data_IF_876659625543
#
_entry.id   IF_876659625543
#
_cell.length_a   1.000
_cell.length_b   1.000
_cell.length_c   1.000
_cell.angle_alpha   90.00
_cell.angle_beta   90.00
_cell.angle_gamma   90.00
#
_symmetry.space_group_name_H-M   'P 1'
#
loop_
_entity.id
_entity.type
_entity.pdbx_description
1 polymer ?
#
# COMPACT_ATOMS: atom_id res chain seq x y z
N UNK A 1 17.39 -10.57 -59.44
CA UNK A 1 15.93 -10.77 -59.12
C UNK A 1 16.56 -9.86 -57.76
N UNK A 2 16.27 -8.81 -57.73
CA UNK A 2 16.31 -7.55 -57.02
C UNK A 2 15.48 -7.60 -55.48
N UNK A 3 16.11 -7.55 -54.46
CA UNK A 3 15.27 -8.31 -53.17
C UNK A 3 14.48 -6.83 -53.10
N UNK A 4 13.46 -6.26 -52.99
CA UNK A 4 12.84 -4.75 -52.43
C UNK A 4 12.82 -4.86 -51.10
N UNK A 5 13.38 -3.94 -50.50
CA UNK A 5 13.47 -3.17 -49.44
C UNK A 5 12.50 -2.91 -48.93
N UNK A 6 11.71 -3.22 -48.20
CA UNK A 6 10.47 -3.38 -47.44
C UNK A 6 10.60 -2.37 -46.41
N UNK A 7 10.02 -1.33 -46.52
CA UNK A 7 10.40 0.34 -45.61
C UNK A 7 9.01 -0.19 -43.90
N UNK A 8 9.42 -0.28 -43.22
CA UNK A 8 8.98 -0.22 -41.90
C UNK A 8 7.36 0.70 -41.79
N UNK A 9 6.22 0.22 -41.58
CA UNK A 9 4.96 1.24 -41.50
C UNK A 9 5.11 2.47 -40.73
N UNK A 10 5.05 3.66 -40.39
CA UNK A 10 4.93 5.07 -40.06
C UNK A 10 4.71 4.68 -38.71
N UNK A 11 5.70 4.77 -37.51
CA UNK A 11 5.15 4.34 -35.90
C UNK A 11 4.02 5.40 -36.19
N UNK A 12 2.97 5.26 -35.43
CA UNK A 12 1.36 6.24 -34.96
C UNK A 12 1.82 6.99 -34.23
N UNK A 13 1.63 8.09 -34.40
CA UNK A 13 1.92 9.60 -33.58
C UNK A 13 1.10 8.88 -32.07
N UNK A 14 2.12 9.30 -31.02
CA UNK A 14 1.48 8.46 -29.98
C UNK A 14 0.43 9.75 -29.64
N UNK A 15 -0.72 8.91 -28.93
CA UNK A 15 -1.80 9.89 -28.51
C UNK A 15 -1.73 11.54 -27.52
N UNK A 16 -2.00 12.11 -27.81
CA UNK A 16 -1.45 12.99 -27.22
C UNK A 16 -1.88 12.88 -25.51
N UNK A 17 -0.90 13.22 -24.77
CA UNK A 17 -0.91 12.85 -23.06
C UNK A 17 -2.57 13.45 -23.00
N UNK A 18 -2.97 12.50 -21.77
CA UNK A 18 -4.19 12.71 -21.28
C UNK A 18 -4.22 13.82 -20.74
N UNK A 19 -5.21 14.92 -20.77
CA UNK A 19 -5.53 16.17 -19.94
C UNK A 19 -5.04 15.64 -18.30
N UNK A 20 -4.17 16.22 -17.73
CA UNK A 20 -4.19 16.34 -15.92
C UNK A 20 -5.86 16.77 -15.52
N UNK A 21 -6.06 16.15 -14.36
CA UNK A 21 -7.07 16.16 -13.90
C UNK A 21 -7.29 17.99 -13.46
N UNK A 22 -8.08 18.33 -13.69
CA UNK A 22 -7.91 20.26 -13.10
C UNK A 22 -8.46 20.13 -11.45
N UNK A 23 -7.32 20.93 -10.85
CA UNK A 23 -8.03 20.61 -9.76
C UNK A 23 -7.91 21.97 -9.35
N UNK A 24 -9.53 22.12 -8.87
CA UNK A 24 -9.86 23.51 -8.02
C UNK A 24 -9.50 23.91 -7.09
N UNK A 25 -8.74 24.78 -6.85
CA UNK A 25 -7.72 24.87 -5.35
C UNK A 25 -8.49 25.78 -4.19
N UNK A 26 -9.64 26.31 -4.84
CA UNK A 26 -10.37 27.36 -3.79
C UNK A 26 -11.44 26.21 -3.44
N UNK A 27 -11.70 24.80 -4.09
CA UNK A 27 -12.61 23.70 -2.97
C UNK A 27 -11.58 23.24 -2.23
N UNK A 28 -10.48 22.95 -1.89
CA UNK A 28 -9.80 22.41 -1.17
C UNK A 28 -9.54 23.04 0.17
N UNK A 29 -9.56 22.41 1.63
CA UNK A 29 -9.19 22.77 2.56
C UNK A 29 -8.48 23.22 3.24
N UNK A 30 -8.70 24.79 3.34
CA UNK A 30 -7.62 25.61 3.97
C UNK A 30 -7.30 26.10 5.08
N UNK A 31 -6.73 25.42 5.87
CA UNK A 31 -6.31 25.61 7.57
C UNK A 31 -5.79 26.81 7.82
N UNK A 32 -6.45 27.24 8.92
CA UNK A 32 -6.27 28.45 8.91
C UNK A 32 -4.99 28.89 10.39
N UNK A 33 -4.22 28.96 10.37
CA UNK A 33 -3.12 29.19 11.08
C UNK A 33 -2.87 30.93 12.07
N UNK A 34 -3.62 31.23 12.66
CA UNK A 34 -3.90 32.39 13.07
C UNK A 34 -1.96 33.10 13.39
N UNK A 35 -1.37 32.14 14.26
CA UNK A 35 0.26 32.65 14.63
C UNK A 35 1.15 32.10 13.92
N UNK A 36 1.14 31.02 12.81
CA UNK A 36 1.88 30.45 12.16
C UNK A 36 1.35 30.51 10.51
N UNK A 37 1.42 31.71 10.24
CA UNK A 37 0.88 31.65 8.83
C UNK A 37 1.42 31.10 7.56
N UNK A 38 2.77 30.76 8.27
CA UNK A 38 3.49 30.00 6.71
C UNK A 38 3.01 28.41 6.62
N UNK A 39 2.45 28.46 7.99
CA UNK A 39 1.89 26.47 7.83
C UNK A 39 0.46 26.27 6.93
N UNK A 40 -0.15 27.52 6.66
CA UNK A 40 -0.89 27.57 5.88
C UNK A 40 -0.41 27.63 4.15
N UNK A 41 0.90 28.36 4.23
CA UNK A 41 1.35 28.56 2.73
C UNK A 41 2.03 26.80 2.66
N UNK A 42 2.16 26.39 3.42
CA UNK A 42 2.41 24.75 3.26
C UNK A 42 1.78 23.81 3.07
N UNK A 43 0.57 24.26 3.50
CA UNK A 43 -0.66 23.01 3.13
C UNK A 43 -1.09 23.27 1.62
N UNK A 44 -0.86 24.49 1.47
CA UNK A 44 -1.08 25.68 -0.14
C UNK A 44 0.04 24.84 -1.07
N UNK A 45 0.99 24.67 -0.98
CA UNK A 45 2.47 23.89 -1.13
C UNK A 45 1.79 22.73 -1.63
N UNK A 46 1.41 21.95 -0.38
CA UNK A 46 1.23 20.78 -0.51
C UNK A 46 0.12 20.28 -1.58
N UNK A 47 -0.86 20.78 -1.87
CA UNK A 47 -1.84 20.87 -2.78
C UNK A 47 -1.19 21.13 -4.12
N UNK A 48 -0.31 21.60 -4.44
CA UNK A 48 0.17 22.19 -5.61
C UNK A 48 1.29 21.03 -5.73
N UNK A 49 1.90 20.13 -4.90
CA UNK A 49 2.83 19.12 -5.35
C UNK A 49 1.79 18.10 -5.68
N UNK A 50 0.64 17.93 -4.91
CA UNK A 50 -0.15 16.45 -4.97
C UNK A 50 -0.79 16.84 -6.50
N UNK A 51 -1.10 18.14 -6.38
CA UNK A 51 -1.66 18.02 -7.99
C UNK A 51 -0.78 17.96 -9.21
N UNK A 52 0.37 18.73 -9.35
CA UNK A 52 1.49 18.58 -9.63
C UNK A 52 1.87 16.97 -10.24
N UNK A 53 1.87 15.93 -9.65
CA UNK A 53 1.93 14.24 -9.37
C UNK A 53 1.38 13.66 -9.28
N UNK A 54 0.22 13.14 -10.46
CA UNK A 54 -0.82 12.75 -11.07
C UNK A 54 -0.34 12.47 -12.10
N UNK A 55 -0.38 11.19 -12.46
CA UNK A 55 -0.05 10.60 -13.94
C UNK A 55 -1.15 9.72 -14.15
N UNK A 56 -1.30 8.86 -15.55
CA UNK A 56 -2.05 7.88 -16.33
C UNK A 56 -1.40 6.69 -16.55
N UNK A 57 -1.62 5.48 -16.46
CA UNK A 57 -1.04 4.29 -16.70
C UNK A 57 -2.51 3.41 -16.33
N UNK A 58 -2.16 2.67 -17.89
CA UNK A 58 -2.99 1.31 -17.99
C UNK A 58 -4.49 2.23 -18.13
N UNK A 59 -4.72 3.31 -18.51
CA UNK A 59 -6.09 3.78 -18.31
C UNK A 59 -6.69 4.61 -17.34
N UNK A 60 -5.79 4.67 -15.81
CA UNK A 60 -6.12 4.94 -14.38
C UNK A 60 -5.29 6.04 -14.25
N UNK A 61 -6.06 7.30 -13.67
CA UNK A 61 -5.17 8.19 -13.16
C UNK A 61 -5.22 7.66 -11.74
N UNK A 62 -3.68 8.08 -11.25
CA UNK A 62 -2.75 7.68 -9.95
C UNK A 62 -1.86 8.57 -9.57
N UNK A 63 -1.89 8.95 -8.19
CA UNK A 63 -0.70 9.61 -7.68
C UNK A 63 0.72 9.07 -7.95
N UNK A 64 1.52 9.96 -8.22
CA UNK A 64 3.23 9.40 -8.60
C UNK A 64 4.05 9.93 -6.88
N UNK A 65 4.41 8.80 -6.78
CA UNK A 65 5.41 8.75 -5.48
C UNK A 65 6.93 9.16 -5.97
N UNK A 66 7.30 8.24 -6.98
CA UNK A 66 8.72 8.16 -7.30
C UNK A 66 8.90 9.94 -8.07
N UNK A 67 8.11 10.71 -8.68
CA UNK A 67 8.37 11.24 -9.22
C UNK A 67 9.60 11.25 -10.30
N UNK A 68 10.16 10.15 -10.70
CA UNK A 68 10.96 10.05 -11.95
C UNK A 68 10.17 9.57 -13.30
N UNK A 69 10.78 10.57 -14.07
CA UNK A 69 10.31 10.54 -15.24
C UNK A 69 10.61 9.49 -16.50
N UNK A 70 11.81 8.48 -16.06
CA UNK A 70 12.26 7.29 -16.70
C UNK A 70 11.75 6.05 -16.50
N UNK A 71 10.91 5.90 -14.99
CA UNK A 71 10.07 4.75 -14.19
C UNK A 71 9.28 5.36 -13.53
N UNK A 72 7.95 4.55 -13.65
CA UNK A 72 6.90 4.67 -13.41
C UNK A 72 6.36 3.97 -12.50
N UNK A 73 7.56 3.54 -11.62
CA UNK A 73 7.03 2.87 -9.85
C UNK A 73 6.36 3.62 -9.20
N UNK A 74 5.73 2.56 -8.66
CA UNK A 74 4.48 3.20 -7.36
C UNK A 74 5.03 1.77 -6.37
N UNK A 75 5.06 2.34 -5.40
CA UNK A 75 5.05 1.72 -3.94
C UNK A 75 3.87 1.99 -2.97
N UNK A 76 3.70 0.86 -2.20
CA UNK A 76 2.41 0.27 -1.59
C UNK A 76 2.32 1.48 -0.48
N UNK A 77 3.52 2.01 0.18
CA UNK A 77 3.28 2.60 1.32
C UNK A 77 3.22 3.76 1.37
N UNK A 78 4.12 4.67 0.48
CA UNK A 78 3.71 5.85 -0.34
C UNK A 78 1.97 6.26 -0.59
N UNK A 79 1.75 5.24 -1.27
CA UNK A 79 0.30 5.29 -2.06
C UNK A 79 -0.78 5.28 -0.95
N UNK A 80 -0.53 4.47 0.51
CA UNK A 80 -1.11 4.25 1.29
C UNK A 80 -1.25 5.86 1.69
N UNK A 81 -0.32 6.52 2.54
CA UNK A 81 -0.01 7.47 2.54
C UNK A 81 -1.00 8.73 1.85
N UNK A 82 -0.34 9.31 0.69
CA UNK A 82 -0.90 9.68 0.01
C UNK A 82 -2.46 9.68 -0.63
N UNK A 83 -2.76 8.57 -0.36
CA UNK A 83 -4.43 8.46 0.07
C UNK A 83 -4.64 9.20 0.93
N UNK A 84 -4.22 8.81 2.27
CA UNK A 84 -4.62 9.50 3.45
C UNK A 84 -4.25 10.85 3.54
N UNK A 85 -3.73 11.48 3.16
CA UNK A 85 -3.85 13.47 2.38
C UNK A 85 -5.05 13.36 1.04
N UNK A 86 -5.22 12.68 0.20
CA UNK A 86 -5.90 12.80 -0.75
C UNK A 86 -7.38 12.55 -0.46
N UNK A 87 -7.53 12.16 0.47
CA UNK A 87 -8.99 11.82 1.00
C UNK A 87 -9.89 13.43 1.21
N UNK A 88 -9.08 14.36 1.38
CA UNK A 88 -9.08 15.44 1.77
C UNK A 88 -9.75 16.26 0.69
N UNK A 89 -8.89 15.92 -0.38
CA UNK A 89 -9.54 16.84 -1.87
C UNK A 89 -10.43 16.99 -2.30
N UNK A 90 -11.81 16.51 -1.62
CA UNK A 90 -13.15 15.74 -2.25
C UNK A 90 -13.07 15.59 -4.06
N UNK A 91 -12.62 14.50 -3.58
CA UNK A 91 -12.55 13.17 -5.07
C UNK A 91 -11.58 14.22 -6.54
N UNK A 92 -11.21 15.59 -6.11
CA UNK A 92 -10.39 16.01 -7.64
C UNK A 92 -8.85 15.23 -7.63
N UNK A 93 -8.47 14.64 -6.31
CA UNK A 93 -6.90 13.74 -7.09
C UNK A 93 -7.00 12.43 -6.50
N UNK A 94 -6.22 11.27 -7.65
CA UNK A 94 -6.71 10.28 -7.89
C UNK A 94 -5.94 9.34 -6.83
N UNK A 95 -5.93 10.17 -4.92
CA UNK A 95 -5.72 9.06 -3.96
C UNK A 95 -6.08 7.43 -3.78
N UNK A 96 -7.44 7.35 -3.64
CA UNK A 96 -7.84 6.12 -3.52
C UNK A 96 -8.04 5.24 -4.49
N UNK A 97 -8.32 5.76 -5.58
CA UNK A 97 -7.98 4.91 -7.08
C UNK A 97 -6.64 4.73 -7.14
N UNK A 98 -5.39 5.30 -6.51
CA UNK A 98 -4.30 5.07 -6.83
C UNK A 98 -4.37 3.64 -6.28
N UNK A 99 -4.93 2.79 -5.10
CA UNK A 99 -4.96 1.89 -4.74
C UNK A 99 -5.32 0.65 -5.49
N UNK A 100 -6.03 0.83 -6.25
CA UNK A 100 -6.57 -0.18 -7.17
C UNK A 100 -5.23 -0.68 -8.48
N UNK A 101 -4.43 -0.08 -8.52
CA UNK A 101 -3.76 -0.44 -9.54
C UNK A 101 -3.00 -2.15 -8.38
N UNK A 102 -2.56 -1.60 -7.38
CA UNK A 102 -1.81 -2.92 -6.41
C UNK A 102 -2.89 -4.17 -6.23
N UNK A 103 -4.42 -3.83 -6.26
CA UNK A 103 -5.57 -4.51 -6.07
C UNK A 103 -5.38 -5.72 -7.66
N UNK A 104 -5.08 -4.78 -8.62
CA UNK A 104 -5.13 -5.52 -10.22
C UNK A 104 -4.17 -6.23 -10.52
N UNK A 105 -2.87 -6.15 -9.92
CA UNK A 105 -1.58 -6.59 -10.35
C UNK A 105 -1.53 -7.43 -8.65
N UNK A 106 -2.34 -7.98 -7.54
CA UNK A 106 -2.46 -9.27 -6.79
C UNK A 106 -2.20 -10.51 -7.37
N UNK A 107 -1.22 -11.45 -6.83
CA UNK A 107 -0.96 -12.25 -7.36
C UNK A 107 -1.90 -13.33 -6.94
N UNK A 108 -2.18 -14.59 -7.83
CA UNK A 108 -3.37 -15.33 -7.37
C UNK A 108 -3.48 -16.06 -6.17
N UNK A 109 -2.37 -16.08 -5.52
CA UNK A 109 -2.42 -16.64 -3.68
C UNK A 109 -2.54 -15.20 -2.99
N UNK A 110 -2.28 -14.21 -3.30
CA UNK A 110 -2.88 -12.88 -2.67
C UNK A 110 -1.74 -12.20 -2.16
N UNK A 111 -0.63 -12.37 -3.00
CA UNK A 111 0.73 -11.65 -3.12
C UNK A 111 0.38 -9.85 -3.72
N UNK A 112 0.78 -8.81 -2.70
CA UNK A 112 0.96 -8.28 -3.20
C UNK A 112 3.01 -7.12 -2.98
N UNK A 113 3.09 -7.19 -4.10
CA UNK A 113 4.68 -6.70 -3.83
C UNK A 113 4.59 -5.28 -3.56
N UNK A 114 5.59 -5.20 -2.78
CA UNK A 114 6.26 -3.57 -2.46
C UNK A 114 6.16 -2.63 -3.64
N UNK A 115 6.52 -2.65 -4.85
CA UNK A 115 6.51 -1.82 -5.86
C UNK A 115 6.08 -2.63 -7.04
N UNK A 116 5.34 -1.69 -7.78
CA UNK A 116 5.65 -2.27 -9.55
C UNK A 116 5.49 -1.10 -10.23
N UNK A 117 6.03 -1.58 -11.29
CA UNK A 117 6.12 -0.71 -12.21
C UNK A 117 4.49 -0.67 -13.43
N UNK A 118 3.94 0.33 -13.25
CA UNK A 118 2.81 0.73 -13.90
C UNK A 118 2.46 0.37 -15.09
N UNK A 119 3.96 0.88 -15.68
CA UNK A 119 4.01 0.99 -17.53
C UNK A 119 3.69 -0.46 -17.82
N UNK A 120 4.37 -1.59 -17.41
CA UNK A 120 4.28 -2.49 -17.66
C UNK A 120 3.58 -3.75 -16.85
N UNK A 121 3.53 -3.31 -15.56
CA UNK A 121 2.77 -4.10 -14.52
C UNK A 121 3.83 -5.32 -13.97
N UNK A 122 4.92 -4.82 -13.99
CA UNK A 122 6.03 -5.67 -13.60
C UNK A 122 6.40 -5.24 -11.98
N UNK A 123 6.51 -6.58 -11.20
CA UNK A 123 7.47 -5.81 -10.05
C UNK A 123 8.52 -6.10 -10.26
N UNK A 124 9.62 -5.20 -9.67
CA UNK A 124 11.03 -4.90 -10.23
C UNK A 124 11.57 -5.53 -8.84
N UNK A 125 11.32 -5.58 -7.63
CA UNK A 125 12.02 -6.71 -6.94
C UNK A 125 10.55 -7.69 -6.04
N UNK A 126 11.08 -8.57 -6.41
CA UNK A 126 10.47 -9.73 -6.26
C UNK A 126 10.10 -10.38 -4.80
N UNK A 127 9.30 -10.57 -4.05
CA UNK A 127 8.93 -11.37 -2.97
C UNK A 127 9.38 -10.28 -1.89
N UNK A 128 9.37 -9.06 -1.87
CA UNK A 128 9.21 -8.07 -1.07
C UNK A 128 7.92 -7.40 -1.09
N UNK A 129 7.20 -7.15 0.60
CA UNK A 129 5.96 -6.39 0.92
C UNK A 129 6.96 -4.93 0.96
N UNK A 130 5.73 -4.08 1.30
CA UNK A 130 6.03 -2.95 2.16
C UNK A 130 4.79 -2.89 3.33
N UNK A 131 4.92 -2.32 3.86
CA UNK A 131 4.10 -2.00 5.03
C UNK A 131 2.38 -2.06 4.55
N UNK A 132 1.50 -3.17 5.02
CA UNK A 132 0.46 -3.40 4.18
C UNK A 132 -0.76 -2.48 4.60
N UNK A 133 -0.88 -1.12 4.48
CA UNK A 133 -1.93 -0.63 4.97
C UNK A 133 -2.82 -0.57 4.90
N UNK A 134 -3.46 -1.08 3.46
CA UNK A 134 -4.19 -1.05 2.41
C UNK A 134 -5.65 -0.88 3.16
N UNK A 135 -5.99 -1.98 4.78
CA UNK A 135 -7.18 -1.60 5.01
C UNK A 135 -7.56 -0.47 5.91
N UNK A 136 -6.45 0.16 6.30
CA UNK A 136 -6.58 1.92 7.65
C UNK A 136 -6.56 2.37 6.10
N UNK A 137 -6.07 2.69 5.02
CA UNK A 137 -6.39 3.55 3.83
C UNK A 137 -7.72 3.68 3.43
N UNK A 138 -8.39 2.77 3.09
CA UNK A 138 -9.86 2.41 2.54
C UNK A 138 -10.80 3.06 3.83
N UNK A 139 -10.47 2.26 4.80
CA UNK A 139 -11.03 2.47 6.20
C UNK A 139 -11.26 4.20 6.86
N UNK A 140 -10.18 4.54 6.33
CA UNK A 140 -10.03 6.45 6.59
C UNK A 140 -10.28 7.15 5.52
N UNK A 141 -10.38 6.84 4.43
CA UNK A 141 -11.17 7.40 3.27
C UNK A 141 -12.64 7.03 3.28
N UNK A 142 -13.12 5.94 3.52
CA UNK A 142 -14.88 5.51 3.85
C UNK A 142 -15.38 6.90 5.12
N UNK A 143 -14.61 6.96 5.98
CA UNK A 143 -14.67 7.55 7.68
C UNK A 143 -14.46 8.98 7.00
N UNK A 144 -14.12 9.76 6.55
CA UNK A 144 -14.01 11.09 5.75
C UNK A 144 -14.77 11.47 4.88
N UNK A 145 -15.18 10.25 3.72
CA UNK A 145 -15.83 10.78 2.47
C UNK A 145 -17.52 10.33 2.78
N UNK A 146 -17.60 9.22 3.51
CA UNK A 146 -19.23 8.49 3.26
C UNK A 146 -19.33 7.69 2.72
N UNK A 147 -18.06 6.87 1.41
CA UNK A 147 -18.13 6.57 0.15
C UNK A 147 -18.34 5.08 0.67
N UNK A 148 -18.99 4.07 0.60
CA UNK A 148 -18.75 2.75 0.70
C UNK A 148 -19.28 2.22 -0.25
N UNK A 149 -19.17 2.82 -1.71
CA UNK A 149 -19.20 1.79 -2.82
C UNK A 149 -18.15 1.29 -3.16
N UNK A 150 -16.59 1.13 -2.80
CA UNK A 150 -15.81 0.53 -3.18
C UNK A 150 -15.81 -0.68 -1.97
N UNK A 151 -16.40 -0.96 -1.04
CA UNK A 151 -15.83 -1.48 0.25
C UNK A 151 -15.73 -3.38 0.14
N UNK A 152 -16.93 -3.31 -0.86
CA UNK A 152 -17.36 -4.76 -1.41
C UNK A 152 -16.80 -5.07 -1.99
N UNK A 153 -15.48 -4.74 -3.11
CA UNK A 153 -14.80 -4.56 -3.81
C UNK A 153 -13.24 -5.07 -3.49
N UNK A 154 -12.99 -3.93 -2.37
CA UNK A 154 -11.63 -3.78 -1.78
C UNK A 154 -11.50 -5.24 -0.38
N UNK A 155 -12.26 -4.73 0.28
CA UNK A 155 -12.04 -6.26 1.08
C UNK A 155 -11.39 -7.36 1.00
N UNK A 156 -12.17 -8.19 0.03
CA UNK A 156 -11.66 -9.26 -0.70
C UNK A 156 -10.27 -9.53 -0.75
N UNK A 157 -9.33 -8.63 -1.58
CA UNK A 157 -8.23 -8.63 -1.91
C UNK A 157 -6.64 -8.01 -0.94
N UNK A 158 -7.99 -7.13 -0.22
CA UNK A 158 -7.08 -7.13 1.58
C UNK A 158 -6.94 -8.25 2.59
N UNK A 159 -8.01 -9.12 2.23
CA UNK A 159 -7.91 -10.36 3.50
C UNK A 159 -7.22 -11.49 2.56
N UNK A 160 -7.04 -11.25 1.39
CA UNK A 160 -5.72 -12.52 0.51
C UNK A 160 -4.94 -12.01 0.97
N UNK A 161 -4.26 -10.92 0.89
CA UNK A 161 -2.99 -10.21 1.17
C UNK A 161 -2.80 -10.61 2.87
N UNK A 162 -3.61 -10.09 3.60
CA UNK A 162 -3.14 -10.44 5.07
C UNK A 162 -3.21 -12.21 5.61
N UNK A 163 -3.82 -13.05 4.11
CA UNK A 163 -3.47 -14.78 4.64
C UNK A 163 -2.14 -15.15 4.15
N UNK A 164 -2.15 -14.01 3.37
CA UNK A 164 -0.58 -14.45 2.38
C UNK A 164 0.29 -14.16 3.49
N UNK A 165 0.54 -12.92 4.51
CA UNK A 165 1.16 -12.25 4.62
C UNK A 165 1.79 -13.32 6.27
N UNK A 166 0.00 -13.93 6.55
CA UNK A 166 0.44 -15.05 7.34
C UNK A 166 0.98 -16.32 7.27
N UNK A 167 0.54 -16.70 6.46
CA UNK A 167 0.67 -17.86 5.53
C UNK A 167 2.97 -17.60 5.19
N UNK A 168 3.20 -16.51 4.90
CA UNK A 168 4.21 -16.43 4.58
C UNK A 168 6.22 -15.75 5.49
N UNK A 169 5.05 -14.44 6.24
CA UNK A 169 5.93 -13.53 6.81
C UNK A 169 5.77 -13.78 8.39
N UNK A 170 5.40 -14.64 8.99
CA UNK A 170 5.67 -15.29 10.47
C UNK A 170 6.72 -15.90 10.94
N UNK A 171 7.77 -15.09 11.50
CA UNK A 171 8.60 -16.24 12.07
C UNK A 171 8.39 -16.94 12.98
N UNK A 172 9.43 -17.98 12.92
CA UNK A 172 9.46 -19.57 13.56
C UNK A 172 9.47 -18.88 15.02
N UNK A 173 8.73 -19.81 15.26
CA UNK A 173 8.28 -19.55 17.05
C UNK A 173 9.72 -19.44 18.07
N UNK A 174 10.17 -18.59 18.86
CA UNK A 174 11.36 -18.02 19.35
C UNK A 174 11.61 -18.93 20.26
N UNK A 175 13.26 -19.52 19.86
CA UNK A 175 13.74 -20.87 20.53
C UNK A 175 13.76 -21.28 21.44
N UNK A 176 13.91 -19.37 22.70
CA UNK A 176 13.51 -19.42 23.82
C UNK A 176 12.79 -20.25 24.52
N UNK A 177 11.91 -20.54 24.06
CA UNK A 177 10.41 -21.26 24.65
C UNK A 177 10.76 -22.80 23.57
N UNK A 178 11.38 -23.16 22.90
CA UNK A 178 11.54 -24.51 22.23
C UNK A 178 12.66 -25.02 23.40
N UNK A 179 13.22 -24.97 23.99
CA UNK A 179 14.38 -25.57 25.26
C UNK A 179 13.62 -25.51 26.95
N UNK A 180 12.56 -24.63 26.67
CA UNK A 180 11.46 -24.67 27.96
C UNK A 180 10.24 -25.48 27.28
N UNK A 181 9.75 -26.61 26.13
CA UNK A 181 8.97 -27.63 25.74
C UNK A 181 9.39 -29.02 26.60
N UNK A 182 10.61 -29.14 26.29
CA UNK A 182 11.59 -30.07 26.98
C UNK A 182 11.25 -30.51 28.71
N UNK A 183 11.21 -29.30 28.95
CA UNK A 183 11.79 -29.30 30.78
C UNK A 183 10.72 -28.74 31.40
N UNK A 184 9.40 -28.54 31.21
CA UNK A 184 8.31 -27.89 32.10
C UNK A 184 8.29 -26.47 31.73
N UNK A 185 7.21 -26.26 30.98
CA UNK A 185 6.08 -25.40 30.87
C UNK A 185 5.52 -24.85 29.87
N UNK A 186 4.20 -25.14 29.64
CA UNK A 186 3.17 -25.08 29.20
C UNK A 186 2.89 -25.23 27.69
N UNK A 187 1.14 -25.30 27.03
CA UNK A 187 1.39 -25.97 25.83
C UNK A 187 2.01 -25.26 24.44
N UNK A 188 2.10 -25.49 23.07
CA UNK A 188 2.56 -24.74 22.31
C UNK A 188 1.71 -23.23 21.64
N UNK A 189 0.74 -23.61 22.25
CA UNK A 189 -0.16 -22.12 22.37
C UNK A 189 0.32 -20.96 23.18
N UNK A 190 1.77 -21.43 23.71
CA UNK A 190 2.47 -20.10 24.96
C UNK A 190 3.78 -19.66 23.95
N UNK A 191 3.89 -19.90 22.82
CA UNK A 191 4.85 -19.44 21.86
C UNK A 191 4.13 -18.38 21.04
N UNK A 192 4.49 -16.73 21.34
CA UNK A 192 4.34 -16.04 20.52
C UNK A 192 5.52 -15.74 19.16
N UNK A 193 4.48 -15.68 18.01
CA UNK A 193 4.97 -15.39 16.62
C UNK A 193 4.79 -13.77 16.47
N UNK A 194 5.83 -13.34 15.76
CA UNK A 194 5.61 -12.18 15.46
C UNK A 194 6.18 -12.35 13.47
N UNK A 195 5.73 -11.08 12.70
CA UNK A 195 6.08 -11.08 11.77
C UNK A 195 7.28 -10.33 11.18
N UNK A 196 7.27 -10.93 9.73
CA UNK A 196 9.02 -10.29 9.51
C UNK A 196 8.67 -9.91 8.29
N UNK A 197 9.38 -8.53 7.56
CA UNK A 197 9.54 -8.17 6.61
C UNK A 197 10.82 -9.27 6.04
N UNK A 198 11.19 -9.11 4.55
CA UNK A 198 12.58 -10.06 3.82
C UNK A 198 13.77 -9.62 4.48
N UNK A 199 13.71 -7.77 4.22
CA UNK A 199 14.63 -6.96 4.71
C UNK A 199 14.45 -5.14 5.27
N UNK A 200 15.24 -4.35 5.45
CA UNK A 200 15.30 -3.48 5.71
C UNK A 200 14.60 -2.67 4.31
N UNK A 201 14.62 -2.88 3.21
CA UNK A 201 13.85 -1.89 2.33
C UNK A 201 12.83 -2.71 2.14
N UNK A 202 12.10 -3.67 2.57
CA UNK A 202 10.93 -4.25 2.18
C UNK A 202 9.89 -3.12 3.82
N UNK A 203 10.75 -3.01 4.41
CA UNK A 203 10.19 -2.43 5.97
C UNK A 203 9.92 -0.86 5.44
N UNK A 204 10.70 -0.07 4.30
CA UNK A 204 10.80 1.21 3.62
C UNK A 204 11.71 2.04 4.80
N UNK A 205 13.12 1.32 5.47
CA UNK A 205 13.76 1.80 6.36
C UNK A 205 15.23 1.03 6.19
N UNK A 206 15.43 1.26 4.66
CA UNK A 206 16.88 0.43 4.09
C UNK A 206 17.79 0.12 4.90
N UNK A 207 18.36 1.65 5.84
CA UNK A 207 19.83 1.31 6.41
C UNK A 207 19.64 1.73 7.96
N UNK A 208 18.14 1.17 8.26
CA UNK A 208 18.02 1.46 10.08
C UNK A 208 19.26 -0.14 10.67
N UNK A 209 19.53 0.55 11.72
CA UNK A 209 20.42 -0.64 12.41
C UNK A 209 19.65 -1.85 12.98
N UNK A 210 18.37 -1.54 12.50
CA UNK A 210 17.62 -2.82 12.96
C UNK A 210 18.07 -4.29 12.84
N UNK A 211 18.31 -3.87 11.32
CA UNK A 211 18.40 -5.44 10.62
C UNK A 211 19.52 -5.13 9.04
N UNK A 212 20.61 -6.21 8.99
CA UNK A 212 21.37 -5.99 8.09
C UNK A 212 20.22 -5.85 6.55
N UNK A 213 20.99 -4.92 5.98
CA UNK A 213 20.57 -4.64 4.43
C UNK A 213 21.14 -6.14 3.47
N UNK A 214 20.34 -7.78 4.21
CA UNK A 214 20.72 -8.78 3.75
C UNK A 214 19.55 -9.37 3.19
N UNK A 215 19.19 -9.56 1.73
CA UNK A 215 17.82 -10.76 1.40
C UNK A 215 17.96 -11.83 2.83
N UNK A 216 16.92 -12.01 3.34
CA UNK A 216 16.37 -13.30 4.03
C UNK A 216 16.91 -13.16 5.72
N UNK A 217 17.89 -11.66 6.33
CA UNK A 217 17.88 -11.91 7.31
C UNK A 217 17.03 -11.26 8.13
N UNK A 218 15.89 -10.65 7.63
CA UNK A 218 14.40 -10.14 8.44
C UNK A 218 14.05 -11.43 9.06
N UNK A 219 13.72 -12.71 8.81
CA UNK A 219 13.48 -13.82 9.25
C UNK A 219 13.84 -13.98 10.92
N UNK A 220 14.74 -13.18 11.02
CA UNK A 220 15.49 -13.84 11.94
C UNK A 220 15.49 -12.21 13.16
N UNK A 221 14.94 -11.16 12.59
CA UNK A 221 14.39 -9.79 13.40
C UNK A 221 12.88 -10.28 13.65
N UNK A 222 12.66 -9.24 15.10
CA UNK A 222 11.16 -9.40 15.32
C UNK A 222 10.65 -7.77 14.64
N UNK A 223 9.76 -7.91 13.56
CA UNK A 223 9.42 -6.68 13.13
C UNK A 223 7.87 -6.17 14.07
N UNK A 224 8.57 -5.21 14.91
CA UNK A 224 7.29 -5.40 16.18
C UNK A 224 6.40 -4.14 14.98
N UNK A 225 6.62 -3.23 14.07
CA UNK A 225 6.17 -2.51 13.09
C UNK A 225 5.16 -3.22 12.49
N UNK A 226 6.05 -4.32 11.47
CA UNK A 226 4.94 -5.64 10.76
C UNK A 226 3.73 -5.96 11.56
N UNK A 227 3.97 -6.51 12.44
CA UNK A 227 3.49 -7.03 13.56
C UNK A 227 1.99 -6.10 14.20
N UNK A 228 2.46 -4.63 14.66
CA UNK A 228 1.31 -3.93 14.43
C UNK A 228 0.72 -3.45 13.42
N UNK A 229 1.21 -3.21 12.43
CA UNK A 229 0.54 -3.09 11.16
C UNK A 229 -0.43 -3.79 10.61
N UNK A 230 -0.32 -5.91 11.19
CA UNK A 230 -0.73 -6.48 10.64
C UNK A 230 -2.41 -6.36 11.63
N UNK A 231 -2.14 -6.40 13.00
CA UNK A 231 -2.71 -5.92 14.04
C UNK A 231 -4.06 -4.82 13.85
N UNK A 232 -3.18 -3.27 13.06
CA UNK A 232 -4.17 -2.94 12.33
C UNK A 232 -4.97 -3.02 11.43
N UNK A 233 -4.14 -3.82 10.11
CA UNK A 233 -5.20 -4.19 9.21
C UNK A 233 -6.68 -5.23 9.57
N UNK A 234 -5.93 -6.07 10.69
CA UNK A 234 -7.07 -6.86 11.02
C UNK A 234 -8.58 -5.94 11.74
N UNK A 235 -8.06 -5.06 13.04
CA UNK A 235 -9.11 -4.01 13.23
C UNK A 235 -9.62 -3.38 12.34
N UNK A 236 -9.10 -2.79 11.38
CA UNK A 236 -9.73 -2.34 10.34
C UNK A 236 -10.66 -3.17 9.26
N UNK A 237 -10.06 -4.24 9.01
CA UNK A 237 -11.00 -5.11 7.91
C UNK A 237 -12.54 -5.36 8.93
N UNK A 238 -12.10 -5.54 10.37
CA UNK A 238 -12.89 -5.30 11.53
C UNK A 238 -14.22 -4.90 11.34
N UNK A 239 -13.34 -3.22 11.11
CA UNK A 239 -14.61 -2.51 11.07
C UNK A 239 -15.69 -2.07 9.62
N UNK A 240 -14.35 -1.83 8.78
CA UNK A 240 -14.83 -2.47 7.41
C UNK A 240 -16.48 -3.61 7.30
N UNK A 241 -15.74 -4.45 7.73
CA UNK A 241 -17.07 -5.56 7.67
C UNK A 241 -18.23 -5.40 8.36
N UNK A 242 -17.90 -4.04 9.26
CA UNK A 242 -18.70 -4.40 10.29
C UNK A 242 -19.69 -2.78 9.49
N UNK A 243 -19.00 -2.14 8.55
CA UNK A 243 -19.64 -0.99 8.11
C UNK A 243 -20.55 -1.77 6.58
N UNK A 244 -20.40 -2.74 6.18
CA UNK A 244 -21.36 -3.75 5.32
C UNK A 244 -22.59 -4.65 6.16
N UNK A 245 -22.74 -4.06 7.67
CA UNK A 245 -23.88 -5.35 8.38
C UNK A 245 -23.16 -6.95 8.67
N UNK A 246 -21.81 -6.69 7.98
CA UNK A 246 -21.36 -8.43 7.99
C UNK A 246 -20.40 -8.54 9.38
N UNK A 247 -21.52 -8.72 10.81
CA UNK A 247 -20.73 -8.78 11.98
C UNK A 247 -20.35 -10.10 12.59
N UNK A 248 -20.74 -11.00 11.65
CA UNK A 248 -19.66 -12.14 12.48
C UNK A 248 -18.19 -12.18 11.75
N UNK A 249 -18.07 -11.75 10.00
CA UNK A 249 -16.48 -11.42 9.52
C UNK A 249 -16.21 -10.14 10.53
N UNK A 250 -17.25 -9.08 11.14
CA UNK A 250 -16.37 -7.88 12.15
C UNK A 250 -15.62 -8.44 13.15
N UNK A 251 -16.40 -9.71 14.16
CA UNK A 251 -15.92 -10.18 15.26
C UNK A 251 -14.30 -10.89 14.83
N UNK A 252 -14.61 -12.03 13.51
CA UNK A 252 -13.93 -12.46 13.33
C UNK A 252 -12.25 -11.90 13.14
N UNK A 253 -12.42 -10.84 12.93
CA UNK A 253 -11.39 -9.99 12.61
C UNK A 253 -11.00 -9.01 13.51
N UNK A 254 -11.27 -8.46 14.35
CA UNK A 254 -11.60 -7.93 15.44
C UNK A 254 -10.42 -9.04 17.00
N UNK A 255 -11.34 -10.17 16.65
CA UNK A 255 -10.45 -11.20 17.57
C UNK A 255 -9.07 -11.29 16.65
N UNK A 256 -9.07 -11.39 16.05
CA UNK A 256 -7.16 -11.51 15.10
C UNK A 256 -6.25 -10.59 15.45
N UNK A 257 -7.13 -9.36 15.62
CA UNK A 257 -6.20 -7.75 16.00
C UNK A 257 -5.67 -7.74 17.53
#
# INVERSE_FOLDING_TARGET
MSAKTRTPPPVAAAAPAPRRPDVDFDRLPKPFFGRHTAWSDLAAFAWRRAAAHVRQSRGRWHMDAAWDPNRNYQWVWDTVFMTLYCRFSNGQLPGIQSLDNFYELQGGDGYIGMTYDMTTGVEPWPNRINPPLFAWAEWEYFRTTGDDSRLDRVIPPIERLMDWIDANRRTAPHRRLSLRAEEHLKPAGELYQLYHFEDGGSSGMDNSPRAPRNAEAGRFVDWIDLSSQMALSFRMLGRLHAARGRQARAAHWEQRA
#
